data_IF_231240937735
#
_entry.id   IF_231240937735
#
_cell.length_a   1.000
_cell.length_b   1.000
_cell.length_c   1.000
_cell.angle_alpha   90.00
_cell.angle_beta   90.00
_cell.angle_gamma   90.00
#
_symmetry.space_group_name_H-M   'P 1'
#
loop_
_entity.id
_entity.type
_entity.pdbx_description
1 polymer ?
#
# COMPACT_ATOMS: atom_id res chain seq x y z
N UNK A 1 -7.99 0.33 -7.33
CA UNK A 1 -7.86 -0.30 -8.45
C UNK A 1 -6.81 -1.37 -8.64
N UNK A 2 -5.80 -0.73 -8.72
CA UNK A 2 -4.48 -1.41 -8.53
C UNK A 2 -4.30 -2.39 -7.80
N UNK A 3 -4.27 -1.64 -6.52
CA UNK A 3 -4.20 -1.86 -5.27
C UNK A 3 -5.07 -3.31 -4.74
N UNK A 4 -6.10 -3.02 -5.34
CA UNK A 4 -7.38 -4.09 -4.73
C UNK A 4 -7.15 -5.49 -5.81
N UNK A 5 -6.87 -5.33 -6.95
CA UNK A 5 -6.41 -6.21 -7.96
C UNK A 5 -5.52 -7.14 -7.15
N UNK A 6 -4.11 -6.18 -7.18
CA UNK A 6 -2.89 -7.10 -6.33
C UNK A 6 -3.11 -7.37 -5.22
N UNK A 7 -4.12 -7.15 -4.12
CA UNK A 7 -4.14 -8.05 -3.27
C UNK A 7 -5.14 -9.08 -3.21
N UNK A 8 -6.29 -8.81 -4.43
CA UNK A 8 -6.99 -9.81 -4.84
C UNK A 8 -6.17 -11.44 -5.56
N UNK A 9 -5.37 -11.03 -6.67
CA UNK A 9 -4.94 -12.01 -7.20
C UNK A 9 -3.69 -12.33 -6.34
N UNK A 10 -3.24 -11.85 -5.01
CA UNK A 10 -2.37 -12.29 -3.98
C UNK A 10 -3.05 -13.18 -3.15
N UNK A 11 -4.46 -12.94 -2.58
CA UNK A 11 -5.16 -14.03 -1.80
C UNK A 11 -5.25 -15.11 -2.52
N UNK A 12 -5.88 -15.18 -3.83
CA UNK A 12 -6.30 -16.40 -4.97
C UNK A 12 -5.15 -17.21 -4.84
N UNK A 13 -3.85 -16.13 -5.09
CA UNK A 13 -2.17 -17.27 -5.45
C UNK A 13 -1.83 -17.80 -4.39
N UNK A 14 -2.35 -17.01 -2.70
CA UNK A 14 -1.76 -17.87 -1.52
C UNK A 14 -2.82 -19.20 -1.41
N UNK A 15 -3.83 -19.44 -2.10
CA UNK A 15 -5.05 -20.79 -1.68
C UNK A 15 -5.04 -21.37 -0.40
N UNK A 16 -5.16 -20.15 0.14
CA UNK A 16 -5.71 -20.63 2.32
C UNK A 16 -6.12 -21.31 2.49
N UNK A 17 -6.01 -22.41 3.30
CA UNK A 17 -6.94 -23.47 3.47
C UNK A 17 -8.56 -22.71 4.33
N UNK A 18 -8.10 -22.04 4.88
CA UNK A 18 -9.12 -21.39 6.07
C UNK A 18 -10.12 -20.11 5.25
N UNK A 19 -10.99 -20.27 5.03
CA UNK A 19 -11.61 -19.19 4.01
C UNK A 19 -12.02 -18.00 5.18
N UNK A 20 -11.67 -17.89 6.64
CA UNK A 20 -12.12 -16.87 7.41
C UNK A 20 -10.85 -16.91 7.72
N UNK A 21 -9.44 -17.25 7.48
CA UNK A 21 -8.53 -16.38 7.99
C UNK A 21 -8.43 -15.15 7.55
N UNK A 22 -7.75 -13.80 8.33
CA UNK A 22 -8.10 -12.62 7.98
C UNK A 22 -6.38 -12.35 7.10
N UNK A 23 -6.56 -11.49 6.46
CA UNK A 23 -6.41 -10.97 5.46
C UNK A 23 -6.08 -9.41 5.41
N UNK A 24 -4.71 -8.82 5.24
CA UNK A 24 -4.34 -7.55 5.19
C UNK A 24 -3.92 -7.14 4.38
N UNK A 25 -4.53 -5.73 4.22
CA UNK A 25 -3.65 -4.77 2.84
C UNK A 25 -3.62 -3.17 3.96
N UNK A 26 -2.31 -3.28 3.94
CA UNK A 26 -1.35 -2.01 4.61
C UNK A 26 -0.86 -0.70 3.68
N UNK A 27 -1.46 0.94 3.80
CA UNK A 27 -0.75 1.86 3.30
C UNK A 27 -0.04 2.78 3.90
N UNK A 28 0.81 2.83 3.70
CA UNK A 28 1.60 3.92 4.32
C UNK A 28 0.94 5.28 3.80
N UNK A 29 0.41 6.24 4.61
CA UNK A 29 -0.63 7.15 3.87
C UNK A 29 0.47 8.68 4.44
N UNK A 30 0.31 9.26 3.23
CA UNK A 30 0.96 11.16 4.22
C UNK A 30 0.34 11.29 4.62
N UNK A 31 0.47 12.05 6.17
CA UNK A 31 -0.52 12.87 6.82
C UNK A 31 -0.28 14.15 7.05
N UNK A 32 0.76 15.04 6.16
CA UNK A 32 1.02 16.36 6.34
C UNK A 32 0.56 17.03 6.08
N UNK A 33 -0.80 16.56 5.48
CA UNK A 33 -2.15 17.83 5.20
C UNK A 33 -2.73 17.23 6.18
N UNK A 34 -2.66 16.81 6.90
CA UNK A 34 -3.65 16.55 8.16
C UNK A 34 -2.96 17.27 9.05
N UNK A 35 -1.76 18.10 9.33
CA UNK A 35 -1.34 18.71 10.50
C UNK A 35 -1.11 20.09 10.25
N UNK A 36 -1.16 21.25 11.12
CA UNK A 36 -0.93 22.45 10.91
C UNK A 36 -0.09 22.54 9.69
N UNK A 37 -0.32 23.69 8.60
CA UNK A 37 0.66 23.90 7.29
C UNK A 37 2.03 24.81 7.72
N UNK A 38 1.35 25.60 8.84
CA UNK A 38 3.23 26.42 9.33
C UNK A 38 4.02 25.36 9.90
N UNK A 39 3.76 24.23 10.53
CA UNK A 39 4.38 23.33 11.21
C UNK A 39 5.07 22.28 10.10
N UNK A 40 4.68 22.17 9.37
CA UNK A 40 4.79 21.54 7.94
C UNK A 40 5.90 22.25 6.54
N UNK A 41 6.20 23.21 6.29
CA UNK A 41 7.15 23.94 5.77
C UNK A 41 8.51 23.48 5.95
N UNK A 42 8.75 23.51 5.16
CA UNK A 42 10.41 22.80 5.47
C UNK A 42 10.74 21.71 5.68
N UNK A 43 9.87 20.70 6.52
CA UNK A 43 9.47 19.59 6.94
C UNK A 43 9.96 18.62 5.84
N UNK A 44 11.50 17.80 6.41
CA UNK A 44 12.00 16.65 5.45
C UNK A 44 12.22 15.40 6.50
N UNK A 45 11.46 15.24 7.05
CA UNK A 45 11.20 13.67 7.65
C UNK A 45 10.01 12.52 7.37
N UNK A 46 10.45 11.92 8.01
CA UNK A 46 8.74 11.05 8.13
C UNK A 46 7.13 11.73 8.66
N UNK A 47 6.52 11.59 7.92
CA UNK A 47 5.43 11.93 7.95
C UNK A 47 4.55 10.54 7.51
N UNK A 48 3.96 9.82 7.71
CA UNK A 48 2.71 9.12 7.58
C UNK A 48 2.18 8.50 8.00
N UNK A 49 1.07 7.47 8.11
CA UNK A 49 0.48 6.91 9.37
C UNK A 49 0.24 5.63 8.61
N UNK A 50 0.09 4.67 9.03
CA UNK A 50 -0.07 3.45 8.90
C UNK A 50 -1.90 2.88 8.68
N UNK A 51 -2.53 2.90 7.34
CA UNK A 51 -3.67 2.64 7.39
C UNK A 51 -3.87 1.10 7.21
N UNK A 52 -4.64 0.61 7.51
CA UNK A 52 -5.02 -1.00 7.93
C UNK A 52 -6.79 -1.10 7.47
N UNK A 53 -6.87 -2.34 5.87
CA UNK A 53 -7.83 -2.69 5.82
C UNK A 53 -7.74 -4.58 6.12
N UNK A 54 -8.65 -4.86 6.62
CA UNK A 54 -8.64 -6.53 7.20
C UNK A 54 -10.08 -7.29 6.91
N UNK A 55 -10.37 -7.78 6.19
CA UNK A 55 -10.94 -9.07 5.45
C UNK A 55 -10.40 -10.48 5.84
N UNK A 56 -11.52 -11.25 5.64
CA UNK A 56 -11.27 -12.82 5.53
C UNK A 56 -10.59 -13.37 4.18
N UNK A 57 -10.03 -14.09 3.88
CA UNK A 57 -9.12 -15.05 3.18
C UNK A 57 -10.28 -15.37 1.54
N UNK A 58 -11.71 -15.61 2.40
CA UNK A 58 -12.96 -16.24 1.14
C UNK A 58 -12.99 -14.90 0.85
N UNK A 59 -13.53 -14.38 1.40
CA UNK A 59 -14.36 -12.69 0.85
C UNK A 59 -13.29 -11.74 0.17
N UNK A 60 -11.91 -11.33 0.10
CA UNK A 60 -11.08 -11.33 -0.94
C UNK A 60 -10.88 -12.15 -2.10
N UNK A 61 -10.94 -13.42 -1.80
CA UNK A 61 -11.13 -14.24 -3.01
C UNK A 61 -11.84 -13.96 -3.88
N UNK A 62 -13.18 -13.92 -3.56
CA UNK A 62 -14.59 -14.48 -3.81
C UNK A 62 -15.68 -13.42 -4.38
N UNK A 63 -15.37 -11.72 -3.50
CA UNK A 63 -15.74 -11.17 -3.75
C UNK A 63 -15.54 -10.18 -5.44
N UNK A 64 -16.76 -9.17 -6.17
CA UNK A 64 -15.73 -8.36 -7.50
C UNK A 64 -15.07 -7.97 -7.14
N UNK A 65 -14.08 -7.13 -7.62
CA UNK A 65 -13.22 -6.59 -6.75
C UNK A 65 -13.54 -5.09 -6.83
N UNK A 66 -14.81 -4.61 -7.53
CA UNK A 66 -15.25 -3.66 -6.87
C UNK A 66 -15.43 -3.34 -4.89
N UNK A 67 -15.83 -4.70 -4.94
CA UNK A 67 -16.15 -4.34 -3.59
C UNK A 67 -14.68 -4.25 -2.72
N UNK A 68 -13.72 -5.07 -3.24
CA UNK A 68 -12.41 -5.11 -2.48
C UNK A 68 -11.92 -3.84 -2.88
N UNK A 69 -12.30 -2.84 -3.81
CA UNK A 69 -11.81 -1.61 -3.88
C UNK A 69 -12.72 -0.18 -2.74
N UNK A 70 -14.07 -0.52 -2.89
CA UNK A 70 -14.72 -0.10 -1.26
C UNK A 70 -14.05 -0.36 0.04
N UNK A 71 -13.66 -1.61 0.13
CA UNK A 71 -12.80 -2.47 1.44
C UNK A 71 -12.02 -1.14 1.72
N UNK A 72 -10.63 -1.01 0.53
CA UNK A 72 -9.48 -0.44 0.94
C UNK A 72 -9.97 1.38 0.48
N UNK A 73 -10.90 1.76 -0.29
CA UNK A 73 -11.14 3.08 -0.22
C UNK A 73 -12.03 3.18 1.21
N UNK A 74 -12.75 2.23 2.07
CA UNK A 74 -13.00 3.41 3.71
C UNK A 74 -11.85 3.08 4.35
N UNK A 75 -11.31 1.93 4.31
CA UNK A 75 -10.45 2.30 5.11
C UNK A 75 -9.30 3.60 4.96
N UNK A 76 -9.01 3.78 3.52
CA UNK A 76 -8.25 4.82 3.43
C UNK A 76 -9.31 6.82 4.00
N UNK A 77 -10.43 6.29 3.82
CA UNK A 77 -11.52 7.52 4.32
C UNK A 77 -11.38 7.67 5.91
N UNK A 78 -11.22 6.80 6.51
CA UNK A 78 -10.76 6.99 7.69
C UNK A 78 -9.53 7.55 8.61
N UNK A 79 -8.87 7.73 7.63
CA UNK A 79 -7.37 8.28 7.99
C UNK A 79 -7.33 9.36 8.62
N UNK A 80 -8.10 10.42 8.13
CA UNK A 80 -8.11 11.90 9.19
C UNK A 80 -8.40 11.44 10.60
N UNK A 81 -9.98 10.66 10.77
CA UNK A 81 -10.33 10.43 11.92
C UNK A 81 -9.48 9.15 12.81
N UNK A 82 -8.88 8.18 11.97
CA UNK A 82 -7.75 7.45 12.94
C UNK A 82 -6.48 8.41 13.23
N UNK A 83 -6.17 8.94 12.54
CA UNK A 83 -4.90 9.84 12.55
C UNK A 83 -4.90 10.94 14.10
N UNK A 84 -6.06 11.42 14.00
CA UNK A 84 -7.09 12.27 15.24
C UNK A 84 -7.18 11.61 16.44
N UNK A 85 -7.74 10.38 16.72
CA UNK A 85 -7.84 9.79 17.63
C UNK A 85 -5.76 9.29 17.95
N UNK A 86 -5.46 9.11 17.24
CA UNK A 86 -4.06 8.55 17.49
C UNK A 86 -3.05 9.28 17.92
N UNK A 87 -3.38 10.61 17.47
CA UNK A 87 -2.48 11.98 17.79
C UNK A 87 -3.00 12.34 19.23
N UNK A 88 -4.33 12.36 19.77
CA UNK A 88 -4.76 12.30 21.03
C UNK A 88 -4.68 11.08 22.22
N UNK A 89 -3.51 10.45 21.85
CA UNK A 89 -3.50 9.02 22.63
C UNK A 89 -4.78 7.78 22.36
N UNK A 90 -5.60 8.32 21.99
CA UNK A 90 -6.88 7.07 22.00
C UNK A 90 -6.59 5.68 21.20
N UNK A 91 -6.03 5.22 21.29
CA UNK A 91 -5.56 3.75 20.60
C UNK A 91 -5.29 3.10 21.11
N UNK A 92 -5.87 1.95 21.00
CA UNK A 92 -5.75 0.33 21.67
C UNK A 92 -4.43 -0.37 21.39
N UNK A 93 -4.04 -0.41 20.21
CA UNK A 93 -2.66 -0.93 19.80
C UNK A 93 -1.92 0.36 18.90
N UNK A 94 -0.68 0.47 18.39
CA UNK A 94 0.05 1.37 18.22
C UNK A 94 0.16 0.43 16.61
N UNK A 95 -0.13 1.38 15.89
CA UNK A 95 -0.55 1.31 14.19
C UNK A 95 1.18 0.72 13.51
N UNK A 96 2.14 1.79 14.31
CA UNK A 96 3.52 1.36 13.88
C UNK A 96 4.05 -0.32 14.38
N UNK A 97 3.45 -0.64 15.47
CA UNK A 97 3.54 -2.31 15.77
C UNK A 97 3.22 -3.06 14.96
N UNK A 98 3.49 -3.01 13.49
CA UNK A 98 3.81 -3.59 12.29
C UNK A 98 3.86 -5.31 12.53
N UNK A 99 2.95 -5.98 12.49
CA UNK A 99 3.37 -7.52 12.59
C UNK A 99 3.70 -7.58 10.27
N UNK A 100 4.79 -7.99 10.47
CA UNK A 100 4.82 -8.99 9.16
C UNK A 100 4.82 -10.09 8.71
N UNK A 101 3.55 -10.23 9.05
CA UNK A 101 3.43 -11.37 8.07
C UNK A 101 2.70 -11.54 7.01
N UNK A 102 3.08 -13.45 6.65
CA UNK A 102 2.78 -13.24 5.43
C UNK A 102 1.03 -13.24 5.09
N UNK A 103 0.44 -12.95 5.95
CA UNK A 103 -0.99 -12.19 5.51
C UNK A 103 -1.33 -10.95 4.69
N UNK A 104 0.03 -10.05 5.43
CA UNK A 104 -0.06 -8.67 4.74
C UNK A 104 0.81 -8.52 3.94
N UNK A 105 -0.36 -7.54 3.24
CA UNK A 105 0.09 -6.76 2.03
C UNK A 105 0.42 -5.22 1.97
N UNK A 106 1.80 -5.17 1.84
CA UNK A 106 2.28 -3.23 2.05
C UNK A 106 2.21 -2.44 0.64
N UNK A 107 1.70 -1.33 1.05
CA UNK A 107 1.73 -1.09 -0.39
C UNK A 107 2.42 0.29 -0.13
N UNK A 108 2.99 0.73 -1.44
CA UNK A 108 3.47 2.27 -1.16
C UNK A 108 3.47 2.97 -2.40
N UNK A 109 2.47 4.21 -2.43
CA UNK A 109 2.46 4.73 -3.84
C UNK A 109 3.59 5.92 -4.07
N UNK A 110 4.57 5.84 -4.79
CA UNK A 110 5.16 6.47 -5.59
C UNK A 110 4.64 7.34 -6.47
N UNK A 111 3.35 7.20 -6.89
CA UNK A 111 3.07 8.40 -8.09
C UNK A 111 2.93 9.78 -7.72
N UNK A 112 3.30 10.23 -6.68
CA UNK A 112 3.49 11.38 -6.21
C UNK A 112 4.41 11.90 -5.51
N UNK A 113 5.71 11.40 -6.19
CA UNK A 113 7.18 11.74 -5.31
C UNK A 113 7.91 12.26 -6.10
N UNK A 114 7.38 12.17 -7.13
CA UNK A 114 8.40 12.93 -8.56
C UNK A 114 9.42 12.28 -9.21
N UNK A 115 9.88 11.24 -8.62
CA UNK A 115 10.94 10.02 -9.41
C UNK A 115 11.24 10.72 -10.70
N UNK A 116 9.99 10.47 -11.74
CA UNK A 116 10.12 10.57 -13.08
C UNK A 116 10.14 11.86 -13.57
N UNK A 117 10.17 12.91 -12.44
CA UNK A 117 10.58 14.65 -13.05
C UNK A 117 12.04 14.63 -12.87
N UNK A 118 13.02 14.00 -12.10
CA UNK A 118 13.73 14.26 -11.64
C UNK A 118 15.42 14.92 -12.85
N UNK A 119 15.97 15.62 -13.23
CA UNK A 119 16.72 16.09 -14.19
C UNK A 119 17.94 16.64 -14.07
N UNK A 120 18.99 15.51 -13.72
CA UNK A 120 20.17 15.95 -13.38
C UNK A 120 20.84 16.65 -14.83
N UNK A 121 20.25 17.07 -16.09
CA UNK A 121 21.09 17.15 -17.11
C UNK A 121 20.87 16.24 -18.30
N UNK A 122 20.94 15.38 -18.14
CA UNK A 122 20.55 14.03 -18.90
C UNK A 122 18.95 14.14 -19.54
N UNK A 123 18.54 14.51 -19.00
CA UNK A 123 16.47 13.95 -19.08
C UNK A 123 16.25 13.57 -17.76
N UNK A 124 14.84 13.44 -18.33
CA UNK A 124 13.83 12.72 -17.16
C UNK A 124 13.97 10.90 -17.30
N UNK A 125 14.19 10.42 -16.03
CA UNK A 125 13.91 8.88 -15.90
C UNK A 125 13.29 7.79 -16.60
N UNK A 126 13.55 7.39 -17.43
CA UNK A 126 12.76 5.94 -18.09
C UNK A 126 12.18 5.10 -17.35
N UNK A 127 12.99 4.45 -16.49
CA UNK A 127 12.19 3.90 -15.36
C UNK A 127 12.61 4.35 -14.10
N UNK A 128 11.41 4.01 -12.75
CA UNK A 128 11.98 4.17 -11.74
C UNK A 128 11.78 2.29 -11.41
N UNK A 129 12.41 1.96 -10.06
CA UNK A 129 12.10 0.39 -9.65
C UNK A 129 12.45 0.81 -8.29
N UNK A 130 11.87 0.07 -6.91
CA UNK A 130 12.54 -0.28 -6.03
C UNK A 130 13.73 -1.50 -6.05
N UNK A 131 14.61 -0.98 -5.80
CA UNK A 131 15.88 -1.94 -5.82
C UNK A 131 15.89 -3.25 -4.39
N UNK A 132 15.26 -2.57 -3.13
CA UNK A 132 15.31 -3.53 -2.21
C UNK A 132 14.18 -3.84 -1.46
N UNK A 133 13.45 -5.07 -2.00
CA UNK A 133 12.78 -5.91 -1.37
C UNK A 133 13.33 -6.62 -0.19
N UNK A 134 12.62 -6.59 0.83
CA UNK A 134 13.14 -7.97 1.89
C UNK A 134 11.80 -9.04 1.71
N UNK A 135 12.26 -9.88 1.61
CA UNK A 135 11.83 -11.48 1.62
C UNK A 135 10.58 -11.60 2.93
N UNK A 136 10.79 -10.65 3.83
CA UNK A 136 9.55 -11.01 5.21
C UNK A 136 8.70 -9.45 4.85
N UNK A 137 8.36 -9.03 4.09
CA UNK A 137 7.37 -8.52 3.83
C UNK A 137 6.63 -8.91 2.29
N UNK A 138 5.85 -8.86 2.09
CA UNK A 138 5.32 -8.79 0.88
C UNK A 138 4.48 -7.31 0.35
N UNK A 139 5.69 -6.89 -0.53
CA UNK A 139 5.60 -5.41 -0.92
C UNK A 139 4.90 -5.14 -2.11
N UNK A 140 3.86 -4.51 -2.43
CA UNK A 140 3.72 -3.64 -3.57
C UNK A 140 3.64 -2.22 -3.53
N UNK A 141 4.23 -1.33 -4.62
CA UNK A 141 4.89 -0.50 -4.76
C UNK A 141 4.09 0.39 -6.31
N UNK A 142 3.60 1.12 -6.44
CA UNK A 142 2.05 1.68 -7.05
C UNK A 142 3.18 3.07 -7.75
N UNK A 143 3.66 2.68 -8.91
CA UNK A 143 4.09 3.83 -9.61
C UNK A 143 3.40 4.40 -10.81
N UNK A 144 4.13 5.58 -11.20
CA UNK A 144 3.56 5.96 -13.00
C UNK A 144 4.04 5.26 -13.64
N UNK A 145 3.72 5.11 -15.19
CA UNK A 145 4.57 4.45 -16.70
C UNK A 145 4.79 6.15 -16.71
N UNK A 146 5.86 5.42 -17.53
CA UNK A 146 6.27 6.73 -18.68
C UNK A 146 6.12 7.30 -19.44
N UNK A 147 5.89 8.90 -19.85
CA UNK A 147 4.97 9.44 -20.77
C UNK A 147 5.74 9.01 -21.95
N UNK A 148 4.51 9.04 -22.87
CA UNK A 148 3.20 9.74 -22.71
C UNK A 148 2.35 8.25 -22.21
N UNK A 149 2.65 7.40 -21.84
CA UNK A 149 1.81 6.26 -21.07
C UNK A 149 1.00 6.08 -20.06
N UNK A 150 -0.72 5.93 -19.97
CA UNK A 150 -1.49 6.02 -19.41
C UNK A 150 -1.33 5.15 -18.42
N UNK A 151 -2.33 4.99 -17.13
CA UNK A 151 -1.90 3.92 -16.06
C UNK A 151 -1.10 4.03 -14.54
N UNK A 152 -1.00 3.01 -14.05
CA UNK A 152 -0.15 2.62 -13.38
C UNK A 152 0.66 1.73 -13.54
N UNK A 153 2.10 1.64 -12.95
CA UNK A 153 2.91 0.40 -12.87
C UNK A 153 2.56 -0.04 -11.28
N UNK A 154 2.51 -1.21 -11.39
CA UNK A 154 2.35 -1.90 -10.10
C UNK A 154 4.08 -2.91 -10.10
N UNK A 155 4.62 -2.44 -8.85
CA UNK A 155 6.36 -3.46 -9.08
C UNK A 155 6.07 -4.03 -7.69
N UNK A 156 6.39 -5.65 -8.14
CA UNK A 156 5.78 -6.32 -6.72
C UNK A 156 7.06 -7.49 -6.22
N UNK A 157 6.78 -7.60 -4.54
CA UNK A 157 7.34 -9.11 -4.45
C UNK A 157 6.76 -9.42 -3.36
N UNK A 158 5.40 -9.69 -3.79
CA UNK A 158 3.98 -10.07 -2.67
C UNK A 158 3.82 -11.46 -2.56
N UNK A 159 4.28 -12.12 -3.00
CA UNK A 159 4.56 -14.14 -3.49
C UNK A 159 5.73 -14.52 -3.54
N UNK A 160 6.02 -15.54 -2.53
CA UNK A 160 7.01 -16.67 -2.80
C UNK A 160 6.66 -17.60 -4.35
N UNK A 161 8.20 -17.72 -4.35
CA UNK A 161 8.31 -18.64 -5.85
C UNK A 161 7.19 -19.80 -5.72
N UNK A 162 6.56 -20.13 -4.93
CA UNK A 162 5.79 -21.29 -5.24
C UNK A 162 4.41 -21.13 -5.49
N UNK A 163 3.84 -19.95 -5.31
CA UNK A 163 2.45 -19.53 -5.64
C UNK A 163 2.49 -18.25 -6.89
N UNK A 164 3.99 -18.25 -7.21
CA UNK A 164 4.16 -17.44 -8.73
C UNK A 164 3.37 -17.82 -9.71
N UNK A 165 3.49 -19.01 -9.91
CA UNK A 165 2.30 -19.48 -11.01
C UNK A 165 0.87 -19.32 -11.03
N UNK A 166 0.20 -18.62 -10.17
CA UNK A 166 -0.77 -18.49 -9.48
C UNK A 166 -1.39 -17.36 -9.42
N UNK A 167 -0.10 -16.25 -9.13
CA UNK A 167 -0.54 -14.96 -9.26
C UNK A 167 -0.87 -13.89 -10.69
#
# INVERSE_FOLDING_TARGET
MCIAKTWQSRIRALRLNDPAAPVHVCFFANTRHLLPQHQMAGFYGNCFYTVKATRTSGEVAATDVVEVVHAVRDAKARLPTDFARWAAGRFERDMYELTFSYDSLFVSDWTRLGFLKADYGWGTPTHVVPFSYHPFMAVAVIGAPRAPKAGARVMTMCVQEKHQPEF
#
